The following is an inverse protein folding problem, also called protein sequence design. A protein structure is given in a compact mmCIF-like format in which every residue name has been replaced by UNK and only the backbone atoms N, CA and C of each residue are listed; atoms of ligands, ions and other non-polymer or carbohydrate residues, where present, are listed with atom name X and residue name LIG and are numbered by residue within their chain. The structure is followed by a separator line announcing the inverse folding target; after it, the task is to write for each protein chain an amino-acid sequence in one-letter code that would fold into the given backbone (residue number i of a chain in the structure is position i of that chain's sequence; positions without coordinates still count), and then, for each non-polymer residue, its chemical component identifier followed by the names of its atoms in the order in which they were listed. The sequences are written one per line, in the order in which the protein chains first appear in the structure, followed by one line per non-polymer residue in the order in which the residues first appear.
data_IF_786752059263
#
_entry.id   IF_786752059263
#
_cell.length_a   1.000
_cell.length_b   1.000
_cell.length_c   1.000
_cell.angle_alpha   90.00
_cell.angle_beta   90.00
_cell.angle_gamma   90.00
#
_symmetry.space_group_name_H-M   'P 1'
#
loop_
_entity.id
_entity.type
_entity.pdbx_description
1 polymer ?
#
# COMPACT_ATOMS: atom_id res chain seq x y z
N UNK A 1 -10.30 -19.72 53.56
CA UNK A 1 -11.62 -20.65 52.30
C UNK A 1 -11.55 -19.04 51.90
N UNK A 2 -11.40 -17.71 52.72
CA UNK A 2 -11.57 -16.30 52.19
C UNK A 2 -10.12 -15.94 51.23
N UNK A 3 -9.71 -16.45 51.91
CA UNK A 3 -8.30 -16.03 50.78
C UNK A 3 -8.33 -16.38 49.29
N UNK A 4 -8.61 -17.97 49.47
CA UNK A 4 -8.73 -18.48 48.07
C UNK A 4 -9.98 -18.44 46.79
N UNK A 5 -10.54 -18.11 47.59
CA UNK A 5 -11.95 -16.86 47.15
C UNK A 5 -11.67 -15.80 46.47
N UNK A 6 -10.71 -15.00 47.26
CA UNK A 6 -9.94 -13.16 46.55
C UNK A 6 -9.24 -13.50 46.18
N UNK A 7 -8.41 -14.75 45.49
CA UNK A 7 -7.32 -15.32 44.77
C UNK A 7 -8.12 -15.68 43.23
N UNK A 8 -8.76 -16.73 43.20
CA UNK A 8 -9.53 -16.67 42.16
C UNK A 8 -10.36 -15.41 41.30
N UNK A 9 -11.18 -14.87 42.09
CA UNK A 9 -11.49 -13.73 41.73
C UNK A 9 -10.90 -12.99 41.19
N UNK A 10 -9.49 -12.42 41.92
CA UNK A 10 -8.46 -12.06 41.00
C UNK A 10 -7.84 -12.66 39.76
N UNK A 11 -7.68 -13.69 39.73
CA UNK A 11 -7.42 -14.25 38.40
C UNK A 11 -8.40 -14.17 37.35
N UNK A 12 -9.66 -14.37 37.89
CA UNK A 12 -10.92 -14.23 36.81
C UNK A 12 -10.75 -12.44 35.99
N UNK A 13 -10.47 -11.87 36.97
CA UNK A 13 -10.20 -10.28 36.49
C UNK A 13 -9.32 -10.19 35.78
N UNK A 14 -7.46 -10.57 35.91
CA UNK A 14 -6.97 -10.97 34.58
C UNK A 14 -7.27 -11.47 33.48
N UNK A 15 -7.96 -13.02 33.74
CA UNK A 15 -8.16 -13.33 32.30
C UNK A 15 -9.10 -12.50 31.66
N UNK A 16 -10.09 -12.01 32.22
CA UNK A 16 -11.32 -10.83 31.55
C UNK A 16 -10.51 -9.47 30.83
N UNK A 17 -9.58 -9.20 31.48
CA UNK A 17 -8.74 -8.37 31.11
C UNK A 17 -7.65 -8.50 30.04
N UNK A 18 -7.05 -9.45 30.21
CA UNK A 18 -6.36 -10.35 28.93
C UNK A 18 -7.24 -10.45 27.62
N UNK A 19 -8.71 -11.27 28.04
CA UNK A 19 -9.57 -11.49 26.53
C UNK A 19 -9.92 -10.36 25.94
N UNK A 20 -10.28 -8.71 27.10
CA UNK A 20 -10.43 -7.76 26.09
C UNK A 20 -9.23 -7.26 25.23
N UNK A 21 -7.94 -7.29 25.80
CA UNK A 21 -6.72 -7.05 25.21
C UNK A 21 -6.73 -7.52 24.03
N UNK A 22 -6.64 -9.05 24.15
CA UNK A 22 -6.80 -9.70 23.23
C UNK A 22 -7.93 -9.95 21.77
N UNK A 23 -9.10 -9.30 22.14
CA UNK A 23 -10.13 -8.97 21.44
C UNK A 23 -9.49 -7.63 20.56
N UNK A 24 -9.25 -6.63 21.54
CA UNK A 24 -8.73 -5.50 20.60
C UNK A 24 -7.37 -5.53 20.11
N UNK A 25 -6.76 -6.71 20.17
CA UNK A 25 -5.41 -6.33 19.21
C UNK A 25 -5.82 -7.63 18.16
N UNK A 26 -6.79 -8.56 18.13
CA UNK A 26 -7.51 -8.78 16.92
C UNK A 26 -8.31 -7.96 15.86
N UNK A 27 -9.12 -7.12 16.60
CA UNK A 27 -9.79 -6.03 16.08
C UNK A 27 -8.24 -5.12 14.89
N UNK A 28 -7.28 -4.97 15.53
CA UNK A 28 -6.57 -4.12 15.12
C UNK A 28 -5.97 -5.15 14.06
N UNK A 29 -5.42 -6.11 14.38
CA UNK A 29 -5.04 -6.95 12.96
C UNK A 29 -5.95 -7.12 11.89
N UNK A 30 -7.51 -7.69 12.12
CA UNK A 30 -8.37 -7.68 10.99
C UNK A 30 -8.19 -6.56 10.17
N UNK A 31 -8.60 -4.88 10.52
CA UNK A 31 -8.72 -3.62 10.50
C UNK A 31 -6.84 -3.35 9.12
N UNK A 32 -5.97 -3.97 9.80
CA UNK A 32 -4.62 -3.51 8.85
C UNK A 32 -4.45 -4.09 7.91
N UNK A 33 -5.05 -6.20 7.91
CA UNK A 33 -4.89 -7.45 7.25
C UNK A 33 -5.69 -7.49 6.35
N UNK A 34 -7.09 -6.70 6.15
CA UNK A 34 -8.74 -7.28 5.47
C UNK A 34 -8.85 -6.01 4.84
N UNK A 35 -8.37 -4.41 5.43
CA UNK A 35 -9.10 -3.77 4.71
C UNK A 35 -7.65 -2.76 4.08
N UNK A 36 -6.70 -2.83 4.42
CA UNK A 36 -5.65 -2.02 4.10
C UNK A 36 -5.03 -2.26 3.36
N UNK A 37 -3.92 -3.38 3.18
CA UNK A 37 -3.34 -4.28 2.69
C UNK A 37 -3.53 -4.36 1.19
N UNK A 38 -4.75 -5.46 1.08
CA UNK A 38 -5.36 -5.54 -0.24
C UNK A 38 -5.80 -4.20 -1.13
N UNK A 39 -5.99 -3.30 -0.47
CA UNK A 39 -6.60 -1.93 -1.46
C UNK A 39 -5.31 -1.48 -2.04
N UNK A 40 -4.44 -1.05 -1.19
CA UNK A 40 -2.93 -0.68 -2.23
C UNK A 40 -2.57 -1.38 -3.26
N UNK A 41 -2.49 -3.15 -3.08
CA UNK A 41 -2.00 -3.77 -3.96
C UNK A 41 -3.19 -3.49 -5.19
N UNK A 42 -4.54 -3.48 -5.18
CA UNK A 42 -5.16 -3.39 -6.10
C UNK A 42 -5.55 -1.80 -6.98
N UNK A 43 -4.98 -0.74 -5.88
CA UNK A 43 -4.64 0.38 -6.11
C UNK A 43 -3.24 0.52 -7.45
N UNK A 44 -2.09 0.00 -6.78
CA UNK A 44 -0.66 -0.28 -7.61
C UNK A 44 -1.34 -1.37 -9.15
N UNK A 45 -2.43 -2.34 -8.68
CA UNK A 45 -2.17 -2.81 -9.95
C UNK A 45 -2.54 -2.15 -11.17
N UNK A 46 -4.44 -1.32 -10.59
CA UNK A 46 -4.93 -0.37 -11.73
C UNK A 46 -4.10 0.53 -12.33
N UNK A 47 -3.19 1.14 -11.40
CA UNK A 47 -2.33 2.43 -12.23
C UNK A 47 -1.31 1.45 -13.43
N UNK A 48 -0.67 0.33 -12.89
CA UNK A 48 0.23 -0.52 -13.71
C UNK A 48 -1.05 -1.15 -15.41
N UNK A 49 -2.17 -1.48 -14.32
CA UNK A 49 -3.10 -1.82 -15.65
C UNK A 49 -3.71 -0.67 -16.72
N UNK A 50 -3.89 0.49 -16.54
CA UNK A 50 -4.00 1.62 -17.32
C UNK A 50 -3.10 2.11 -17.80
N UNK A 51 -1.98 2.42 -17.22
CA UNK A 51 -0.86 3.14 -17.85
C UNK A 51 0.33 1.71 -18.37
N UNK A 52 0.39 0.76 -18.26
CA UNK A 52 1.54 -0.08 -18.48
C UNK A 52 2.57 0.15 -18.03
N UNK A 53 2.72 1.32 -17.71
CA UNK A 53 4.38 1.42 -17.05
C UNK A 53 4.62 0.75 -15.92
N UNK A 54 5.88 0.02 -16.02
CA UNK A 54 6.54 0.04 -14.79
C UNK A 54 7.68 0.89 -14.19
N UNK A 55 8.11 1.17 -13.26
CA UNK A 55 8.77 1.88 -12.56
C UNK A 55 10.04 0.45 -12.21
N UNK A 56 11.49 1.63 -12.00
CA UNK A 56 12.80 1.02 -11.64
C UNK A 56 12.98 2.01 -10.14
N UNK A 57 13.22 1.40 -9.11
CA UNK A 57 12.96 1.73 -7.90
C UNK A 57 14.44 2.16 -7.28
N UNK A 58 15.36 1.53 -8.13
CA UNK A 58 16.90 2.31 -7.44
C UNK A 58 17.44 3.23 -8.42
N UNK A 59 16.81 4.49 -8.30
CA UNK A 59 17.30 5.35 -8.87
C UNK A 59 17.28 6.31 -7.72
N UNK A 60 17.75 7.74 -8.13
CA UNK A 60 17.86 8.97 -7.35
C UNK A 60 16.96 9.84 -7.72
N UNK A 61 16.05 10.60 -6.14
CA UNK A 61 15.07 10.59 -5.95
C UNK A 61 14.04 11.58 -6.80
N UNK A 62 14.74 12.18 -7.95
CA UNK A 62 14.75 13.24 -8.73
C UNK A 62 14.40 12.67 -9.92
N UNK A 63 15.13 11.18 -10.15
CA UNK A 63 14.91 10.41 -11.76
C UNK A 63 13.55 9.68 -11.61
N UNK A 64 13.28 9.97 -12.34
CA UNK A 64 11.46 9.25 -12.59
C UNK A 64 11.65 7.81 -13.97
N UNK A 65 12.73 7.10 -13.58
CA UNK A 65 12.95 6.07 -14.38
C UNK A 65 11.83 4.63 -14.58
N UNK A 66 11.48 3.76 -15.98
CA UNK A 66 10.68 2.91 -15.87
C UNK A 66 10.74 2.43 -17.43
N UNK A 67 9.96 1.83 -17.64
CA UNK A 67 9.62 1.35 -19.13
C UNK A 67 8.03 1.08 -19.40
N UNK A 68 7.30 1.67 -20.46
CA UNK A 68 6.04 1.78 -20.98
C UNK A 68 5.79 0.63 -21.48
N UNK A 69 5.05 -0.66 -21.46
CA UNK A 69 4.60 -2.00 -22.31
C UNK A 69 3.47 -1.87 -22.93
N UNK A 70 3.43 -0.90 -24.07
CA UNK A 70 2.39 -0.52 -24.95
C UNK A 70 2.17 -1.58 -25.99
N UNK A 71 0.86 -1.39 -26.96
CA UNK A 71 0.67 -2.66 -27.75
C UNK A 71 1.95 -2.75 -28.74
N UNK A 72 2.62 -1.58 -28.65
CA UNK A 72 4.10 -1.86 -29.79
C UNK A 72 5.47 -2.73 -29.24
N UNK A 73 6.16 -1.95 -28.94
CA UNK A 73 7.54 -1.95 -28.58
C UNK A 73 7.37 -1.35 -27.37
N UNK A 74 8.32 -1.59 -26.50
CA UNK A 74 8.48 -1.32 -24.88
C UNK A 74 9.50 0.16 -25.17
N UNK A 75 8.82 1.15 -24.33
CA UNK A 75 9.61 2.43 -24.71
C UNK A 75 9.93 2.89 -23.23
N UNK A 76 11.69 3.26 -23.14
CA UNK A 76 12.07 3.38 -22.15
C UNK A 76 11.59 4.83 -21.18
N UNK A 77 11.00 4.95 -20.28
CA UNK A 77 10.93 5.98 -19.62
C UNK A 77 12.56 7.03 -18.52
N UNK A 78 13.21 8.07 -19.08
CA UNK A 78 14.37 8.48 -17.82
C UNK A 78 13.54 10.16 -17.82
N UNK A 79 13.38 10.45 -16.85
CA UNK A 79 12.83 11.93 -16.80
C UNK A 79 13.78 12.03 -15.41
N UNK A 80 14.15 13.71 -15.77
CA UNK A 80 14.40 14.56 -14.53
C UNK A 80 13.66 15.42 -14.05
N UNK A 81 12.58 15.21 -12.94
CA UNK A 81 11.73 15.72 -12.11
C UNK A 81 12.48 17.08 -11.38
N UNK A 82 13.93 17.55 -11.52
CA UNK A 82 14.10 18.54 -10.86
C UNK A 82 13.95 19.93 -11.83
N UNK A 83 13.87 19.36 -13.09
CA UNK A 83 14.01 20.54 -13.96
C UNK A 83 13.03 20.85 -15.05
N UNK A 84 11.88 19.90 -14.24
CA UNK A 84 10.78 19.92 -15.16
C UNK A 84 9.29 20.45 -13.78
N UNK A 85 8.50 20.87 -14.88
CA UNK A 85 6.78 20.94 -13.67
C UNK A 85 6.33 19.28 -13.48
N UNK A 86 5.63 19.24 -13.04
CA UNK A 86 4.98 18.21 -12.38
C UNK A 86 3.39 18.06 -13.30
N UNK A 87 2.81 19.00 -13.93
CA UNK A 87 2.03 19.40 -14.61
C UNK A 87 2.59 18.55 -16.34
N UNK A 88 4.04 18.94 -16.72
CA UNK A 88 4.98 18.99 -17.73
C UNK A 88 5.17 17.35 -17.85
N UNK A 89 5.45 16.66 -16.75
CA UNK A 89 6.06 15.37 -16.20
C UNK A 89 4.35 14.61 -16.36
N UNK A 90 3.43 14.70 -16.17
CA UNK A 90 2.63 14.37 -15.63
C UNK A 90 1.46 14.05 -17.41
N UNK A 91 1.77 15.32 -18.25
CA UNK A 91 1.15 15.20 -19.71
C UNK A 91 1.95 14.26 -20.32
N UNK A 92 3.32 14.31 -20.50
CA UNK A 92 4.36 13.47 -21.05
C UNK A 92 4.03 11.57 -20.79
N UNK A 93 3.34 11.71 -19.16
CA UNK A 93 3.53 10.03 -19.10
C UNK A 93 1.90 9.51 -19.77
N UNK A 94 1.27 10.47 -19.57
CA UNK A 94 -0.56 10.25 -20.25
C UNK A 94 -0.48 9.97 -22.00
N UNK A 95 0.76 10.74 -22.29
CA UNK A 95 0.54 10.80 -23.56
C UNK A 95 1.42 9.08 -24.34
N UNK A 96 1.88 8.43 -23.23
CA UNK A 96 2.23 6.90 -23.55
C UNK A 96 0.40 6.08 -23.85
N UNK A 97 -0.16 6.47 -22.83
CA UNK A 97 -1.40 5.69 -22.82
C UNK A 97 -2.61 5.96 -23.97
N UNK A 98 -2.48 5.18 -24.85
CA UNK A 98 -3.33 5.13 -25.82
C UNK A 98 -5.37 5.44 -25.56
N UNK A 99 -5.79 6.26 -26.71
CA UNK A 99 -7.03 6.97 -26.31
C UNK A 99 -7.77 6.17 -27.44
N UNK A 100 -7.25 4.50 -27.65
CA UNK A 100 -8.26 4.86 -29.33
C UNK A 100 -9.14 3.32 -28.16
N UNK A 101 -10.37 3.23 -28.73
CA UNK A 101 -11.40 2.27 -27.77
C UNK A 101 -11.97 1.34 -28.90
#
# INVERSE_FOLDING_TARGET
MDTELQFLQKELENLRDSEQELQTLQQEVDDDTTEVIPSAIYVAQLYHKVTKIKWEYDTEPHILRGVHYGADLATPINIDTSVRSRCSVSDELWNFVGTEW
#
